data_IF_448592791458
#
_entry.id   IF_448592791458
#
_cell.length_a   1.000
_cell.length_b   1.000
_cell.length_c   1.000
_cell.angle_alpha   90.00
_cell.angle_beta   90.00
_cell.angle_gamma   90.00
#
_symmetry.space_group_name_H-M   'P 1'
#
loop_
_entity.id
_entity.type
_entity.pdbx_description
1 polymer ?
#
# COMPACT_ATOMS: atom_id res chain seq x y z
N UNK A 1 5.20 -9.21 -11.81
CA UNK A 1 4.58 -9.24 -10.11
C UNK A 1 3.40 -9.92 -10.18
N UNK A 2 2.36 -9.49 -11.22
CA UNK A 2 1.20 -10.14 -11.32
C UNK A 2 1.43 -11.86 -11.70
N UNK A 3 2.14 -12.17 -11.85
CA UNK A 3 2.27 -13.76 -12.43
C UNK A 3 2.68 -14.41 -11.10
N UNK A 4 3.36 -13.62 -9.93
CA UNK A 4 3.97 -13.79 -8.81
C UNK A 4 2.99 -14.02 -8.08
N UNK A 5 1.44 -13.22 -7.61
CA UNK A 5 0.85 -13.22 -7.02
C UNK A 5 -0.44 -13.92 -7.38
N UNK A 6 -0.40 -13.76 -8.09
CA UNK A 6 -1.75 -15.75 -8.88
C UNK A 6 -0.98 -16.71 -8.38
N UNK A 7 0.11 -16.92 -8.52
CA UNK A 7 0.59 -18.15 -8.14
C UNK A 7 0.63 -18.28 -6.32
N UNK A 8 0.11 -17.47 -5.61
CA UNK A 8 -0.02 -17.36 -4.50
C UNK A 8 -2.14 -17.86 -3.73
N UNK A 9 -2.20 -19.13 -3.43
CA UNK A 9 -3.54 -19.89 -3.40
C UNK A 9 -4.64 -19.21 -2.46
N UNK A 10 -4.05 -18.26 -1.53
CA UNK A 10 -4.47 -17.28 -0.57
C UNK A 10 -4.89 -16.00 -0.86
N UNK A 11 -4.14 -15.61 -2.09
CA UNK A 11 -4.27 -14.26 -2.44
C UNK A 11 -5.28 -14.51 -3.97
N UNK A 12 -6.62 -13.33 -3.76
CA UNK A 12 -7.51 -13.10 -4.82
C UNK A 12 -6.67 -12.23 -5.49
N UNK A 13 -6.77 -12.03 -6.69
CA UNK A 13 -5.84 -10.73 -7.14
C UNK A 13 -7.24 -10.11 -8.66
N UNK A 14 -7.45 -8.98 -7.69
CA UNK A 14 -8.36 -7.91 -8.45
C UNK A 14 -7.96 -7.69 -9.59
N UNK A 15 -6.47 -7.42 -9.47
CA UNK A 15 -6.19 -6.34 -10.56
C UNK A 15 -5.31 -7.25 -11.89
N UNK A 16 -4.58 -6.65 -12.99
CA UNK A 16 -3.83 -5.38 -12.58
C UNK A 16 -4.81 -4.20 -13.19
N UNK A 17 -4.16 -2.67 -12.72
CA UNK A 17 -5.17 -1.96 -13.21
C UNK A 17 -3.84 -0.99 -13.89
N UNK A 18 -4.20 -0.56 -14.46
CA UNK A 18 -3.08 0.68 -15.24
C UNK A 18 -3.06 2.01 -14.01
N UNK A 19 -2.16 2.33 -13.80
CA UNK A 19 -1.55 3.54 -13.06
C UNK A 19 -2.71 5.28 -13.63
N UNK A 20 -2.52 5.05 -14.53
CA UNK A 20 -2.82 6.16 -15.50
C UNK A 20 -4.46 6.50 -15.66
N UNK A 21 -5.21 5.05 -15.27
CA UNK A 21 -6.39 5.17 -15.09
C UNK A 21 -7.23 5.86 -14.52
N UNK A 22 -7.80 6.63 -14.93
CA UNK A 22 -8.88 7.70 -13.89
C UNK A 22 -9.93 7.25 -13.49
N UNK A 23 -10.17 5.62 -13.20
CA UNK A 23 -11.25 5.37 -13.03
C UNK A 23 -10.56 4.24 -11.23
N UNK A 24 -9.45 4.13 -11.30
CA UNK A 24 -8.91 3.42 -10.47
C UNK A 24 -9.39 3.23 -8.85
N UNK A 25 -9.84 4.93 -8.68
CA UNK A 25 -10.31 5.33 -7.22
C UNK A 25 -11.67 4.67 -7.25
N UNK A 26 -12.75 4.50 -8.47
CA UNK A 26 -14.12 3.86 -8.49
C UNK A 26 -13.54 2.13 -8.13
N UNK A 27 -12.91 1.99 -9.07
CA UNK A 27 -12.78 0.14 -8.67
C UNK A 27 -12.08 -0.33 -7.44
N UNK A 28 -11.38 0.65 -6.84
CA UNK A 28 -10.92 0.32 -5.85
C UNK A 28 -11.99 0.55 -4.58
N UNK A 29 -12.86 1.22 -4.83
CA UNK A 29 -14.30 1.23 -4.27
C UNK A 29 -14.92 0.54 -3.58
N UNK A 30 -14.98 0.44 -5.15
CA UNK A 30 -16.03 -1.04 -5.95
C UNK A 30 -15.41 -2.42 -5.31
N UNK A 31 -14.18 -2.41 -5.59
CA UNK A 31 -13.51 -3.67 -5.32
C UNK A 31 -13.20 -4.40 -3.66
N UNK A 32 -12.96 -3.18 -2.82
CA UNK A 32 -12.93 -3.37 -1.23
C UNK A 32 -11.72 -4.03 -1.01
N UNK A 33 -10.63 -3.62 -1.44
CA UNK A 33 -9.36 -4.31 -1.18
C UNK A 33 -8.70 -4.88 -0.18
N UNK A 34 -8.61 -5.73 0.84
CA UNK A 34 -7.53 -6.10 2.06
C UNK A 34 -6.30 -4.99 1.87
N UNK A 35 -5.87 -4.91 0.56
CA UNK A 35 -4.60 -4.80 0.56
C UNK A 35 -4.20 -4.09 -0.87
N UNK A 36 -3.44 -3.04 -1.28
CA UNK A 36 -3.29 -2.51 -2.52
C UNK A 36 -1.53 -2.83 -2.58
N UNK A 37 -1.43 -3.32 -4.12
CA UNK A 37 0.11 -3.21 -4.76
C UNK A 37 0.33 -1.94 -5.64
N UNK A 38 0.97 -1.30 -5.36
CA UNK A 38 1.11 -0.08 -6.41
C UNK A 38 2.99 -0.02 -7.20
N UNK A 39 2.68 -1.42 -8.11
CA UNK A 39 4.01 -1.20 -8.94
C UNK A 39 4.44 -0.67 -9.67
N UNK A 40 5.47 0.44 -10.10
CA UNK A 40 5.85 1.63 -10.44
C UNK A 40 7.56 1.58 -11.36
N UNK A 41 7.92 1.74 -12.53
CA UNK A 41 8.96 1.55 -12.37
C UNK A 41 10.19 2.55 -11.64
N UNK A 42 9.33 3.79 -11.12
CA UNK A 42 10.27 4.55 -10.24
C UNK A 42 9.29 4.64 -8.89
N UNK A 43 10.31 4.43 -8.08
CA UNK A 43 10.06 4.89 -6.80
C UNK A 43 9.57 5.99 -6.02
N UNK A 44 9.70 6.78 -7.02
CA UNK A 44 9.83 8.40 -6.93
C UNK A 44 8.58 8.70 -7.70
N UNK A 45 7.66 7.79 -8.27
CA UNK A 45 6.82 8.39 -9.40
C UNK A 45 5.62 9.73 -8.43
N UNK A 46 5.44 10.44 -8.98
CA UNK A 46 4.54 11.37 -8.59
C UNK A 46 3.28 10.83 -8.45
N UNK A 47 2.93 10.13 -10.19
CA UNK A 47 1.69 9.58 -9.93
C UNK A 47 1.21 8.55 -9.02
N UNK A 48 2.21 7.24 -8.69
CA UNK A 48 1.91 6.44 -7.47
C UNK A 48 2.33 7.41 -6.28
N UNK A 49 2.91 8.46 -6.27
CA UNK A 49 2.70 8.76 -4.88
C UNK A 49 1.11 9.44 -4.50
N UNK A 50 0.57 10.44 -5.73
CA UNK A 50 -0.56 11.42 -5.51
C UNK A 50 -1.89 9.75 -5.68
N UNK A 51 -1.42 8.59 -6.19
CA UNK A 51 -2.22 7.82 -5.93
C UNK A 51 -2.32 7.63 -4.44
N UNK A 52 -1.42 6.82 -3.81
CA UNK A 52 -0.89 6.43 -2.36
C UNK A 52 -2.11 7.73 -1.63
N UNK A 53 -1.44 8.88 -1.57
CA UNK A 53 -2.13 9.99 -1.15
C UNK A 53 -3.70 9.75 -0.84
N UNK A 54 -4.14 9.30 -2.18
CA UNK A 54 -5.43 9.40 -1.98
C UNK A 54 -6.28 8.16 -1.74
N UNK A 55 -5.68 7.55 -2.35
CA UNK A 55 -5.70 5.88 -1.01
C UNK A 55 -6.03 5.93 -0.04
N UNK A 56 -4.94 6.71 0.96
CA UNK A 56 -4.52 7.04 2.33
C UNK A 56 -6.02 7.75 2.54
N UNK A 57 -6.36 8.94 2.07
CA UNK A 57 -7.42 9.80 2.98
C UNK A 57 -8.68 9.19 2.34
N UNK A 58 -9.13 8.03 1.36
CA UNK A 58 -10.15 7.85 1.55
C UNK A 58 -10.29 6.63 2.51
N UNK A 59 -9.11 5.81 2.35
CA UNK A 59 -9.70 4.11 3.15
C UNK A 59 -7.94 4.32 3.94
N UNK A 60 -7.98 5.05 5.10
CA UNK A 60 -7.55 5.55 5.89
C UNK A 60 -6.53 3.49 7.27
N UNK A 61 -7.61 2.79 6.44
CA UNK A 61 -7.35 1.07 7.61
C UNK A 61 -6.84 0.47 6.15
N UNK A 62 -6.31 1.08 4.86
CA UNK A 62 -6.02 0.10 3.90
C UNK A 62 -4.53 0.48 3.33
N UNK A 63 -4.04 -0.76 3.60
CA UNK A 63 -2.86 -0.91 3.78
C UNK A 63 -2.06 -0.84 2.29
N UNK A 64 -1.43 -0.13 1.86
CA UNK A 64 -0.87 0.01 0.66
C UNK A 64 0.77 -0.29 0.39
N UNK A 65 0.97 -1.32 -0.04
CA UNK A 65 2.65 -1.54 -0.80
C UNK A 65 3.01 -0.81 -1.99
N UNK A 66 3.63 -0.15 -2.30
CA UNK A 66 4.83 0.36 -3.14
C UNK A 66 5.87 -0.24 -3.68
N UNK A 67 6.00 -0.77 -4.79
CA UNK A 67 7.13 -1.41 -5.09
C UNK A 67 7.90 -0.91 -6.60
N UNK A 68 9.29 -0.65 -6.33
CA UNK A 68 9.83 -0.56 -7.99
C UNK A 68 9.97 -1.70 -9.17
N UNK A 69 9.94 -2.40 -10.13
CA UNK A 69 9.86 -3.09 -10.68
C UNK A 69 11.60 -3.05 -11.32
N UNK A 70 12.19 -1.75 -11.03
CA UNK A 70 13.82 -1.95 -11.12
C UNK A 70 14.67 -1.79 -10.21
N UNK A 71 14.04 -2.35 -8.57
CA UNK A 71 14.63 -2.42 -7.35
C UNK A 71 13.89 -3.25 -6.95
N UNK A 72 15.35 -4.62 -6.31
CA UNK A 72 14.39 -5.48 -5.26
C UNK A 72 14.02 -4.86 -3.44
N UNK A 73 13.52 -3.88 -3.91
CA UNK A 73 12.99 -3.12 -2.78
C UNK A 73 11.37 -2.90 -2.91
N UNK A 74 10.93 -3.67 -2.09
CA UNK A 74 9.16 -3.39 -1.45
C UNK A 74 9.07 -2.31 -0.30
N UNK A 75 8.52 -1.03 -0.33
CA UNK A 75 8.29 -0.34 0.61
C UNK A 75 6.72 -0.08 0.87
N UNK A 76 6.60 -0.67 2.27
CA UNK A 76 5.71 -0.96 2.60
C UNK A 76 4.66 0.21 3.41
N UNK A 77 3.52 1.28 3.20
CA UNK A 77 3.37 2.17 3.53
C UNK A 77 1.69 1.61 4.01
N UNK A 78 1.89 2.04 5.64
CA UNK A 78 0.61 1.42 6.52
C UNK A 78 0.29 2.73 7.32
N UNK A 79 -1.42 2.95 7.50
CA UNK A 79 -1.68 3.90 8.25
C UNK A 79 -2.45 3.51 9.40
N UNK A 80 -2.15 3.74 10.45
CA UNK A 80 -3.25 3.86 11.39
C UNK A 80 -3.80 4.80 12.45
N UNK A 81 -4.54 4.68 12.48
CA UNK A 81 -5.35 5.78 13.42
C UNK A 81 -5.09 5.26 14.66
N UNK A 82 -4.44 5.88 15.70
CA UNK A 82 -3.94 6.31 17.40
C UNK A 82 -5.16 7.00 17.94
N UNK A 83 -5.21 6.68 19.07
CA UNK A 83 -5.82 7.35 20.13
C UNK A 83 -4.64 8.20 20.17
N UNK A 84 -4.85 9.92 20.63
CA UNK A 84 -4.43 11.33 20.62
C UNK A 84 -3.85 11.36 22.22
N UNK A 85 -2.94 9.95 22.53
CA UNK A 85 -2.64 10.08 23.61
C UNK A 85 -0.86 10.02 23.98
N UNK A 86 -0.17 11.12 24.38
CA UNK A 86 1.26 11.01 24.06
C UNK A 86 1.96 9.63 24.21
N UNK A 87 1.48 8.73 25.35
CA UNK A 87 2.30 7.27 24.72
C UNK A 87 2.20 6.86 23.71
N UNK A 88 1.04 6.83 23.32
CA UNK A 88 0.26 5.74 21.86
C UNK A 88 1.12 6.10 20.72
N UNK A 89 1.99 7.62 20.49
CA UNK A 89 3.35 7.82 19.59
C UNK A 89 4.57 7.08 20.04
N UNK A 90 4.67 7.22 21.05
CA UNK A 90 6.13 6.38 21.80
C UNK A 90 6.02 4.71 21.56
N UNK A 91 4.91 4.09 21.91
CA UNK A 91 4.89 2.85 21.77
C UNK A 91 4.43 2.21 20.44
N UNK A 92 3.78 2.82 19.74
CA UNK A 92 3.75 3.02 17.75
C UNK A 92 5.41 2.81 17.21
N UNK A 93 5.76 3.87 17.59
CA UNK A 93 7.43 4.00 17.25
C UNK A 93 8.10 2.54 17.62
N UNK A 94 8.24 2.54 18.85
CA UNK A 94 8.63 0.79 19.10
C UNK A 94 8.03 -0.35 18.48
N UNK A 95 6.72 -0.29 18.06
CA UNK A 95 6.26 -1.49 17.84
C UNK A 95 6.71 -1.35 15.60
N UNK A 96 6.88 -0.52 15.24
CA UNK A 96 7.74 0.01 14.01
C UNK A 96 9.21 -0.55 13.80
N UNK A 97 9.82 -0.12 15.28
CA UNK A 97 11.05 -0.66 15.18
C UNK A 97 11.74 -2.17 15.46
N UNK A 98 10.37 -2.65 16.29
CA UNK A 98 10.62 -3.87 16.29
C UNK A 98 11.04 -4.67 15.34
N UNK A 99 9.80 -4.61 14.21
CA UNK A 99 9.13 -5.65 13.59
C UNK A 99 10.42 -5.85 12.33
N UNK A 100 11.23 -4.30 12.08
CA UNK A 100 12.24 -4.57 10.87
C UNK A 100 13.72 -5.42 11.30
N UNK A 101 13.62 -6.26 12.57
CA UNK A 101 14.43 -6.64 13.28
C UNK A 101 14.42 -8.38 13.38
N UNK A 102 13.64 -9.15 12.28
CA UNK A 102 13.41 -10.44 12.84
C UNK A 102 13.37 -11.12 10.81
#
# INVERSE_FOLDING_TARGET
>A
METILRAISDIELIGPWNLNDQNIRQQLLDAQPALVVIADENLQSEAAAELTKSIVEQAPDLTVIRTGLNRNVFRVFTIRTLPAQGNSLLDTIRECVIRDGN
#
